data_IF_126453144452
#
_entry.id   IF_126453144452
#
_cell.length_a   1.000
_cell.length_b   1.000
_cell.length_c   1.000
_cell.angle_alpha   90.00
_cell.angle_beta   90.00
_cell.angle_gamma   90.00
#
_symmetry.space_group_name_H-M   'P 1'
#
loop_
_entity.id
_entity.type
_entity.pdbx_description
1 polymer ?
#
# COMPACT_ATOMS: atom_id res chain seq x y z
N UNK A 1 14.02 -22.67 1.67
CA UNK A 1 13.73 -23.86 1.32
C UNK A 1 12.83 -25.25 1.55
N UNK A 2 12.46 -24.76 2.94
CA UNK A 2 11.34 -26.35 3.67
C UNK A 2 10.48 -26.17 3.05
N UNK A 3 9.71 -24.97 2.63
CA UNK A 3 8.35 -24.73 2.51
C UNK A 3 7.81 -25.01 0.79
N UNK A 4 8.84 -25.29 -0.15
CA UNK A 4 8.32 -25.32 -1.53
C UNK A 4 8.22 -27.14 -1.43
N UNK A 5 7.21 -27.01 -1.15
CA UNK A 5 6.52 -29.03 -0.71
C UNK A 5 5.76 -29.23 -2.26
N UNK A 6 5.29 -30.20 -3.25
CA UNK A 6 4.67 -30.66 -3.98
C UNK A 6 3.97 -31.46 -2.85
N UNK A 7 2.54 -31.36 -2.09
CA UNK A 7 1.96 -32.65 -1.58
C UNK A 7 1.73 -33.41 -1.87
N UNK A 8 0.86 -33.47 -3.18
CA UNK A 8 0.90 -34.54 -4.15
C UNK A 8 1.62 -35.53 -4.56
N UNK A 9 2.98 -35.09 -4.82
CA UNK A 9 3.90 -35.97 -5.36
C UNK A 9 4.20 -36.86 -3.73
N UNK A 10 4.55 -36.47 -2.58
CA UNK A 10 4.55 -36.49 -1.39
C UNK A 10 4.12 -37.52 -0.87
N UNK A 11 2.46 -37.17 -0.87
CA UNK A 11 1.54 -38.19 -0.44
C UNK A 11 1.71 -39.47 -1.36
N UNK A 12 1.69 -39.22 -2.54
CA UNK A 12 2.05 -40.52 -3.74
C UNK A 12 3.36 -41.11 -3.37
N UNK A 13 4.70 -40.47 -3.03
CA UNK A 13 5.70 -40.92 -2.55
C UNK A 13 5.73 -41.94 -1.19
N UNK A 14 5.21 -42.04 -0.21
CA UNK A 14 4.70 -42.22 1.26
C UNK A 14 4.00 -43.25 0.69
N UNK A 15 3.31 -43.65 -0.66
CA UNK A 15 2.46 -45.19 -0.57
C UNK A 15 3.33 -45.99 -0.91
N UNK A 16 3.37 -47.08 -0.40
CA UNK A 16 3.61 -48.58 -0.73
C UNK A 16 3.27 -49.22 -1.34
N UNK A 17 4.44 -49.75 -2.02
CA UNK A 17 3.98 -50.72 -3.35
C UNK A 17 2.87 -51.03 -3.72
N UNK A 18 2.41 -51.78 -2.83
CA UNK A 18 1.47 -52.52 -2.74
C UNK A 18 0.06 -51.58 -2.71
N UNK A 19 -0.43 -50.52 -2.74
CA UNK A 19 -1.00 -49.89 -2.43
C UNK A 19 -1.30 -48.81 -3.18
N UNK A 20 -0.88 -49.40 -4.55
CA UNK A 20 -0.46 -47.99 -5.28
C UNK A 20 -1.44 -48.14 -6.51
N UNK A 21 -2.49 -48.39 -6.39
CA UNK A 21 -3.64 -48.84 -7.13
C UNK A 21 -4.36 -47.36 -7.42
N UNK A 22 -4.68 -47.07 -8.81
CA UNK A 22 -5.46 -45.85 -8.95
C UNK A 22 -6.44 -45.44 -8.45
N UNK A 23 -6.89 -46.31 -7.94
CA UNK A 23 -8.42 -45.75 -6.96
C UNK A 23 -7.78 -45.52 -5.85
N UNK A 24 -6.98 -45.67 -5.09
CA UNK A 24 -6.45 -45.70 -3.86
C UNK A 24 -5.40 -43.94 -3.91
N UNK A 25 -4.98 -44.28 -5.01
CA UNK A 25 -4.41 -42.69 -5.26
C UNK A 25 -5.15 -41.62 -5.49
N UNK A 26 -6.20 -41.83 -6.11
CA UNK A 26 -6.98 -41.05 -6.30
C UNK A 26 -7.98 -39.93 -5.14
N UNK A 27 -8.20 -41.45 -3.99
CA UNK A 27 -8.52 -41.32 -2.86
C UNK A 27 -7.46 -40.65 -1.83
N UNK A 28 -6.48 -40.55 -1.94
CA UNK A 28 -5.25 -39.56 -1.51
C UNK A 28 -5.21 -38.29 -1.84
N UNK A 29 -4.82 -38.76 -3.03
CA UNK A 29 -5.05 -37.03 -3.54
C UNK A 29 -6.36 -36.05 -3.10
N UNK A 30 -7.65 -36.69 -3.43
CA UNK A 30 -8.83 -35.89 -2.80
C UNK A 30 -8.44 -35.70 -0.92
N UNK A 31 -8.30 -36.71 -0.22
CA UNK A 31 -7.83 -36.32 1.22
C UNK A 31 -6.38 -35.27 1.05
N UNK A 32 -5.76 -35.41 0.53
CA UNK A 32 -4.69 -34.37 0.23
C UNK A 32 -5.22 -32.97 -0.29
N UNK A 33 -5.66 -33.03 -1.28
CA UNK A 33 -6.36 -31.19 -1.57
C UNK A 33 -6.86 -30.42 -0.56
N UNK A 34 -7.45 -30.60 0.29
CA UNK A 34 -7.32 -29.45 1.80
C UNK A 34 -6.10 -28.58 1.76
N UNK A 35 -5.32 -29.62 2.05
CA UNK A 35 -3.69 -29.62 2.72
C UNK A 35 -3.25 -28.53 1.66
N UNK A 36 -3.18 -29.34 0.06
CA UNK A 36 -2.67 -28.57 -0.48
C UNK A 36 -3.10 -27.32 -1.10
N UNK A 37 -4.33 -26.79 -0.64
CA UNK A 37 -5.35 -25.85 -0.85
C UNK A 37 -4.83 -24.88 0.13
N UNK A 38 -4.53 -25.17 1.62
CA UNK A 38 -4.41 -24.44 2.89
C UNK A 38 -2.66 -23.79 2.66
N UNK A 39 -1.75 -24.65 2.35
CA UNK A 39 -0.29 -24.51 1.63
C UNK A 39 -0.39 -23.40 0.91
N UNK A 40 -1.35 -23.73 -0.18
CA UNK A 40 -1.05 -22.74 -1.50
C UNK A 40 -2.00 -21.15 -0.35
N UNK A 41 -2.60 -20.83 0.06
CA UNK A 41 -3.09 -19.86 0.54
C UNK A 41 -2.03 -19.35 2.02
N UNK A 42 -1.46 -20.16 2.07
CA UNK A 42 -0.23 -20.18 3.45
C UNK A 42 0.94 -19.11 2.10
N UNK A 43 1.43 -20.22 1.13
CA UNK A 43 1.79 -19.27 0.72
C UNK A 43 1.92 -17.76 -0.36
N UNK A 44 0.99 -17.90 -0.59
CA UNK A 44 0.09 -16.61 -0.67
C UNK A 44 0.37 -15.51 -0.10
N UNK A 45 -0.12 -15.83 1.43
CA UNK A 45 0.05 -15.06 2.71
C UNK A 45 1.53 -14.65 3.00
N UNK A 46 2.27 -16.07 3.14
CA UNK A 46 3.67 -15.40 3.36
C UNK A 46 4.76 -14.45 2.04
N UNK A 47 4.32 -14.66 0.73
CA UNK A 47 4.39 -14.07 -0.59
C UNK A 47 3.88 -12.28 -0.23
N UNK A 48 3.02 -11.80 0.37
CA UNK A 48 2.64 -10.89 0.64
C UNK A 48 3.18 -10.22 1.83
N UNK A 49 3.32 -10.75 2.95
CA UNK A 49 4.44 -10.63 4.20
C UNK A 49 5.60 -10.04 3.83
N UNK A 50 6.48 -11.12 3.10
CA UNK A 50 7.75 -10.75 2.61
C UNK A 50 7.84 -9.21 1.94
N UNK A 51 6.64 -9.27 1.19
CA UNK A 51 6.68 -8.05 0.12
C UNK A 51 5.85 -6.59 1.00
N UNK A 52 5.70 -6.91 2.32
CA UNK A 52 5.15 -5.97 3.02
C UNK A 52 6.53 -5.65 3.97
N UNK A 53 7.04 -6.57 4.17
CA UNK A 53 8.50 -6.36 5.16
C UNK A 53 9.90 -5.71 3.91
N UNK A 54 9.47 -6.02 2.81
CA UNK A 54 10.96 -5.59 2.22
C UNK A 54 10.52 -3.99 1.53
N UNK A 55 8.83 -3.43 2.00
CA UNK A 55 9.03 -2.09 1.72
C UNK A 55 9.08 -1.44 2.77
N UNK A 56 8.89 -0.17 3.00
CA UNK A 56 9.57 0.90 4.25
C UNK A 56 8.55 2.28 3.57
N UNK A 57 8.92 3.15 4.56
CA UNK A 57 8.16 4.93 4.57
C UNK A 57 9.56 5.59 3.26
N UNK A 58 10.54 4.97 3.00
CA UNK A 58 10.95 5.72 2.19
C UNK A 58 10.44 6.33 0.82
N UNK A 59 10.24 7.22 0.25
CA UNK A 59 9.73 7.53 -0.97
C UNK A 59 9.74 6.79 -2.08
N UNK A 60 10.64 6.07 -2.24
CA UNK A 60 11.06 5.05 -3.48
C UNK A 60 10.14 3.97 -3.19
N UNK A 61 10.28 3.06 -1.93
CA UNK A 61 9.70 2.11 -1.97
C UNK A 61 8.03 2.08 -1.59
N UNK A 62 7.55 3.00 -0.79
CA UNK A 62 6.21 3.38 -0.76
C UNK A 62 5.73 4.30 -2.02
N UNK A 63 6.27 4.52 -3.00
CA UNK A 63 5.71 4.70 -3.85
C UNK A 63 5.94 3.57 -5.53
N UNK A 64 6.66 2.67 -5.21
CA UNK A 64 6.67 1.16 -5.64
C UNK A 64 5.22 0.28 -5.05
N UNK A 65 4.96 0.52 -3.72
CA UNK A 65 3.89 0.03 -3.36
C UNK A 65 2.47 0.17 -4.38
N UNK A 66 2.46 1.75 -3.78
CA UNK A 66 1.24 2.61 -4.66
C UNK A 66 1.34 2.33 -5.91
N UNK A 67 1.94 2.02 -6.87
CA UNK A 67 2.03 1.64 -8.35
C UNK A 67 1.77 0.42 -8.60
N UNK A 68 2.06 -0.66 -7.61
CA UNK A 68 2.11 -2.06 -7.73
C UNK A 68 1.14 -2.12 -7.81
N UNK A 69 0.19 -1.65 -6.42
CA UNK A 69 -1.22 -1.88 -6.75
C UNK A 69 -1.92 -1.16 -7.12
N UNK A 70 -2.09 0.41 -7.72
CA UNK A 70 -2.67 0.90 -8.52
C UNK A 70 -2.69 0.99 -9.76
N UNK A 71 -1.48 1.40 -9.89
CA UNK A 71 -1.00 1.64 -11.35
C UNK A 71 -0.02 0.64 -11.97
N UNK A 72 0.35 -0.27 -12.07
CA UNK A 72 1.03 -1.82 -12.38
C UNK A 72 1.49 -1.64 -13.33
N UNK A 73 0.94 -1.19 -14.25
CA UNK A 73 1.24 -0.96 -15.73
C UNK A 73 2.37 0.52 -16.37
N UNK A 74 1.67 1.31 -15.90
CA UNK A 74 2.14 2.99 -16.33
C UNK A 74 2.81 3.47 -15.27
N UNK A 75 2.41 2.90 -13.97
CA UNK A 75 3.40 3.37 -12.78
C UNK A 75 3.65 4.97 -12.59
N UNK A 76 2.69 5.63 -12.54
CA UNK A 76 2.58 7.19 -13.09
C UNK A 76 1.91 8.03 -11.53
N UNK A 77 2.07 7.46 -10.50
CA UNK A 77 1.90 7.19 -9.18
C UNK A 77 3.14 8.79 -8.83
N UNK A 78 3.10 9.44 -8.17
CA UNK A 78 4.14 10.32 -7.54
C UNK A 78 4.33 10.35 -6.13
N UNK A 79 4.99 11.17 -5.61
CA UNK A 79 4.74 11.55 -4.50
C UNK A 79 6.02 12.70 -4.36
N UNK A 80 5.54 13.80 -3.98
CA UNK A 80 6.49 15.05 -4.23
C UNK A 80 6.20 15.48 -2.16
N UNK A 81 6.80 16.55 -2.02
CA UNK A 81 7.12 17.11 -0.89
C UNK A 81 5.73 17.91 -0.44
N UNK A 82 5.68 17.65 0.93
CA UNK A 82 4.76 19.04 1.59
C UNK A 82 5.07 20.33 0.98
N UNK A 83 3.46 20.99 1.16
CA UNK A 83 3.89 22.51 0.82
C UNK A 83 3.83 23.22 2.13
N UNK A 84 4.50 24.41 1.86
CA UNK A 84 4.93 24.66 3.01
C UNK A 84 4.85 26.51 2.87
N UNK A 85 3.82 26.77 2.34
CA UNK A 85 3.69 28.31 2.67
C UNK A 85 3.43 29.00 4.06
N UNK A 86 4.14 30.29 4.02
CA UNK A 86 3.74 31.18 5.44
C UNK A 86 2.50 32.21 5.51
N UNK A 87 1.76 31.90 6.45
CA UNK A 87 0.51 32.34 6.85
C UNK A 87 0.84 33.78 7.15
N UNK A 88 0.12 34.49 6.35
CA UNK A 88 0.37 36.66 6.42
C UNK A 88 -0.40 36.42 6.99
N UNK A 89 0.16 37.06 8.71
CA UNK A 89 -1.18 37.64 9.62
C UNK A 89 -1.35 39.01 9.20
N UNK A 90 -2.79 39.49 9.58
CA UNK A 90 -3.37 40.64 9.08
C UNK A 90 -3.28 41.57 10.54
N UNK A 91 -3.77 41.54 11.32
CA UNK A 91 -4.11 42.38 12.88
C UNK A 91 -5.64 41.62 13.29
N UNK A 92 -5.63 41.99 14.45
CA UNK A 92 -6.80 41.64 15.07
C UNK A 92 -7.87 43.07 15.41
N UNK A 93 -8.83 43.21 15.52
CA UNK A 93 -9.47 44.01 16.00
C UNK A 93 -9.05 45.13 16.92
N UNK A 94 -8.20 44.52 18.23
CA UNK A 94 -7.85 45.43 19.18
C UNK A 94 -6.57 46.17 18.92
N UNK A 95 -6.01 45.76 17.75
CA UNK A 95 -4.51 46.15 17.45
C UNK A 95 -4.94 47.63 16.31
N UNK A 96 -5.79 47.50 15.75
CA UNK A 96 -6.13 48.63 15.07
C UNK A 96 -5.72 49.10 14.17
N UNK A 97 -5.20 48.34 12.94
CA UNK A 97 -3.64 48.50 12.55
C UNK A 97 -3.96 48.61 10.61
N UNK A 98 -5.13 49.18 10.22
CA UNK A 98 -5.66 48.70 8.53
C UNK A 98 -4.28 48.66 7.83
N UNK A 99 -4.61 47.46 7.09
CA UNK A 99 -3.69 47.14 5.90
C UNK A 99 -4.37 47.22 5.05
N UNK A 100 -3.82 47.65 4.00
CA UNK A 100 -3.86 47.17 2.44
C UNK A 100 -3.64 46.18 2.26
N UNK A 101 -4.60 45.17 1.71
CA UNK A 101 -4.54 43.65 1.47
C UNK A 101 -4.32 43.41 0.06
N UNK A 102 -3.65 44.01 -0.49
CA UNK A 102 -3.41 44.05 -2.23
C UNK A 102 -4.17 42.58 -2.85
N UNK A 103 -3.50 41.70 -3.54
CA UNK A 103 -3.97 40.07 -4.58
C UNK A 103 -3.50 39.19 -3.47
N UNK A 104 -4.01 38.61 -2.33
CA UNK A 104 -3.32 37.54 -1.74
C UNK A 104 -4.11 36.16 -2.05
N UNK A 105 -3.55 35.28 -2.59
CA UNK A 105 -3.56 33.79 -2.57
C UNK A 105 -4.35 33.53 -1.10
N UNK A 106 -5.45 32.46 -1.08
CA UNK A 106 -5.90 32.14 0.02
C UNK A 106 -5.90 30.47 -0.59
N UNK A 107 -5.16 29.86 0.59
CA UNK A 107 -4.74 28.04 0.23
C UNK A 107 -5.09 27.36 1.63
N UNK A 108 -5.70 26.16 1.37
CA UNK A 108 -5.89 25.47 2.09
C UNK A 108 -5.18 25.66 3.63
N UNK A 109 -6.12 24.76 4.75
CA UNK A 109 -4.95 24.95 6.47
C UNK A 109 -4.30 24.01 6.31
N UNK A 110 -4.13 23.02 5.11
CA UNK A 110 -3.43 21.64 5.05
C UNK A 110 -1.81 22.21 4.11
N UNK A 111 -2.03 23.68 3.53
CA UNK A 111 -1.35 24.00 2.36
C UNK A 111 0.17 24.72 3.20
N UNK A 112 -0.09 25.22 4.47
CA UNK A 112 0.66 26.23 5.16
C UNK A 112 1.54 25.38 6.42
N UNK A 113 2.51 25.86 6.51
CA UNK A 113 3.76 25.55 7.28
C UNK A 113 3.41 24.88 8.31
N UNK A 114 2.73 25.46 9.03
CA UNK A 114 2.60 25.11 10.80
C UNK A 114 1.56 23.86 10.75
N UNK A 115 0.15 24.00 10.16
CA UNK A 115 -0.56 22.71 10.15
C UNK A 115 -0.37 21.69 8.42
N UNK A 116 1.12 22.47 7.64
CA UNK A 116 1.40 21.31 6.39
C UNK A 116 1.57 19.91 6.65
N UNK A 117 0.56 19.68 5.35
CA UNK A 117 1.28 17.73 5.04
C UNK A 117 2.78 17.39 4.90
N UNK A 118 3.21 16.53 5.27
CA UNK A 118 4.67 16.28 5.25
C UNK A 118 4.79 15.96 3.69
N UNK A 119 4.22 15.28 2.73
CA UNK A 119 4.42 14.42 1.54
C UNK A 119 3.10 14.71 0.76
N UNK A 120 2.76 14.76 -0.33
CA UNK A 120 2.32 14.79 -1.33
C UNK A 120 1.85 13.78 -2.04
N UNK A 121 0.82 12.85 -2.04
CA UNK A 121 0.33 11.34 -3.53
C UNK A 121 -0.31 12.21 -4.46
N UNK A 122 0.54 12.44 -5.19
CA UNK A 122 -0.44 12.28 -6.76
C UNK A 122 -0.98 11.72 -7.61
N UNK A 123 -1.65 11.22 -7.81
CA UNK A 123 -2.52 10.22 -8.44
C UNK A 123 -3.23 10.75 -9.78
N UNK A 124 -2.70 9.75 -11.28
CA UNK A 124 -3.03 10.51 -12.30
C UNK A 124 -5.11 10.21 -12.40
N UNK A 125 -5.60 11.59 -12.49
CA UNK A 125 -7.36 11.14 -13.25
C UNK A 125 -7.62 10.42 -13.74
N UNK A 126 -7.55 9.79 -14.49
CA UNK A 126 -7.77 8.79 -15.06
C UNK A 126 -7.67 7.00 -14.63
N UNK A 127 -6.69 7.86 -12.85
CA UNK A 127 -7.29 6.11 -12.74
C UNK A 127 -8.25 6.07 -11.75
N UNK A 128 -8.74 4.56 -11.91
CA UNK A 128 -10.14 4.27 -11.15
C UNK A 128 -9.16 3.57 -10.00
N UNK A 129 -9.65 4.19 -8.51
CA UNK A 129 -9.04 3.32 -7.31
C UNK A 129 -9.69 4.21 -6.36
N UNK A 130 -9.82 2.86 -5.39
CA UNK A 130 -10.62 3.18 -3.87
C UNK A 130 -9.47 4.31 -2.85
N UNK A 131 -10.60 5.20 -2.65
CA UNK A 131 -9.79 6.02 -1.99
C UNK A 131 -9.36 5.47 -0.23
N UNK A 132 -10.02 4.83 0.26
CA UNK A 132 -10.13 4.69 1.14
C UNK A 132 -8.93 3.11 1.49
N UNK A 133 -9.02 2.45 0.37
CA UNK A 133 -7.68 1.46 0.14
C UNK A 133 -6.24 1.98 0.04
N UNK A 134 -6.17 3.06 -0.54
CA UNK A 134 -4.78 3.92 -1.23
C UNK A 134 -4.69 4.52 0.30
N UNK A 135 -5.39 5.17 0.80
CA UNK A 135 -5.11 5.41 2.83
C UNK A 135 -4.55 4.53 3.37
N UNK A 136 -5.38 3.15 3.63
CA UNK A 136 -5.07 2.18 4.59
C UNK A 136 -3.27 1.40 3.82
N UNK A 137 -3.04 1.66 2.74
CA UNK A 137 -1.90 1.25 2.19
C UNK A 137 -1.04 2.40 2.53
N UNK A 138 -1.61 3.67 2.74
CA UNK A 138 -0.76 4.92 2.75
C UNK A 138 -0.09 4.74 4.48
N UNK A 139 -0.84 4.61 5.53
CA UNK A 139 -0.98 4.84 6.71
C UNK A 139 -0.53 3.60 6.88
N UNK A 140 -0.36 2.10 6.48
CA UNK A 140 0.32 1.06 7.03
C UNK A 140 2.12 1.10 6.90
N UNK A 141 2.50 1.93 5.90
CA UNK A 141 3.75 2.02 5.29
C UNK A 141 4.35 3.41 5.79
N UNK A 142 3.95 4.43 6.14
CA UNK A 142 4.02 5.80 6.62
C UNK A 142 4.52 6.27 8.00
N UNK A 143 5.34 6.68 8.61
CA UNK A 143 5.41 6.99 9.68
C UNK A 143 5.19 8.23 10.49
N UNK A 144 4.44 7.27 11.81
CA UNK A 144 3.31 7.40 12.48
C UNK A 144 3.05 8.94 13.03
N UNK A 145 4.55 10.21 12.44
CA UNK A 145 3.76 11.44 12.73
C UNK A 145 3.86 12.02 11.61
N UNK A 146 4.09 11.27 10.65
CA UNK A 146 4.30 11.71 8.81
C UNK A 146 2.35 12.16 8.58
N UNK A 147 2.21 13.45 8.23
CA UNK A 147 0.82 13.99 7.73
C UNK A 147 1.23 14.04 6.32
N UNK A 148 0.07 13.30 5.36
CA UNK A 148 -0.03 13.52 3.81
C UNK A 148 -1.36 14.20 3.40
N UNK A 149 -1.42 14.18 2.13
CA UNK A 149 -2.56 14.69 0.49
C UNK A 149 -2.62 13.79 -0.06
N UNK A 150 -3.74 13.58 -0.86
CA UNK A 150 -3.87 12.51 -2.02
C UNK A 150 -4.13 13.97 -2.98
N UNK A 151 -3.65 14.02 -4.21
CA UNK A 151 -4.20 15.08 -4.63
C UNK A 151 -4.41 14.25 -6.36
N UNK A 152 -4.99 14.98 -6.99
CA UNK A 152 -4.84 14.32 -8.22
C UNK A 152 -5.09 15.51 -9.78
N UNK A 153 -4.10 14.84 -10.89
CA UNK A 153 -3.72 15.47 -11.66
C UNK A 153 -4.01 14.78 -12.87
#
# INVERSE_FOLDING_TARGET
>A
MWFSINWKIFALSLLPPYLRSMTVQSWILLLVSAVETLHYEWLQYRAGNIYKLAHNSQKCYLRGALNDRFDRELRRIRIDDGNAFKRKYIYTDGEEKPKYLGTIFLYDDSDYSDTGVDFIVIVPGDLVYSVYEMRALIDFYRLASKRYKIVTE
#
